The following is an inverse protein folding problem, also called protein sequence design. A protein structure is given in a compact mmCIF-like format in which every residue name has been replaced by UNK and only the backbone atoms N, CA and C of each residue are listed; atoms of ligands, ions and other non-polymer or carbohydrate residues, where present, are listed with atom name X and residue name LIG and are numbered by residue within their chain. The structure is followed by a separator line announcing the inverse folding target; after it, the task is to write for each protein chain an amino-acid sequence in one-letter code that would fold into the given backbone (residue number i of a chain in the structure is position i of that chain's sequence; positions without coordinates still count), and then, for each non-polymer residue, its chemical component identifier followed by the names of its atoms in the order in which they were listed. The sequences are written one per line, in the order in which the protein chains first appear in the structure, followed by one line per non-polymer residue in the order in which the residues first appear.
data_IF_507299211544
#
_entry.id   IF_507299211544
#
_cell.length_a   1.000
_cell.length_b   1.000
_cell.length_c   1.000
_cell.angle_alpha   90.00
_cell.angle_beta   90.00
_cell.angle_gamma   90.00
#
_symmetry.space_group_name_H-M   'P 1'
#
loop_
_entity.id
_entity.type
_entity.pdbx_description
1 polymer ?
2 polymer ?
3 water ?
#
# COMPACT_ATOMS: atom_id res chain seq x y z
N UNK A 25 2.69 15.05 11.27
CA UNK A 25 2.92 14.29 12.49
C UNK A 25 2.49 15.08 13.71
N UNK A 26 1.61 14.49 14.53
CA UNK A 26 1.16 15.22 15.71
C UNK A 26 2.20 15.11 16.82
N UNK A 27 3.01 14.06 16.80
CA UNK A 27 4.10 13.89 17.74
C UNK A 27 5.35 14.53 17.16
N UNK A 28 6.11 15.22 18.01
CA UNK A 28 7.33 15.88 17.59
C UNK A 28 8.53 15.23 18.28
N UNK A 29 9.57 14.94 17.50
CA UNK A 29 10.84 14.41 18.01
C UNK A 29 11.96 15.40 17.68
N UNK A 30 13.19 15.04 18.05
CA UNK A 30 14.31 15.79 17.51
C UNK A 30 14.60 15.33 16.09
N UNK A 31 15.13 16.22 15.22
CA UNK A 31 15.31 15.85 13.80
C UNK A 31 16.44 14.87 13.51
N UNK A 32 17.65 15.16 13.97
CA UNK A 32 18.81 14.40 13.51
C UNK A 32 19.91 14.43 14.55
N UNK A 33 20.64 13.34 14.63
CA UNK A 33 21.76 13.22 15.56
C UNK A 33 22.82 12.31 14.95
N UNK A 34 24.07 12.74 14.99
CA UNK A 34 25.19 11.96 14.49
C UNK A 34 26.11 11.59 15.65
N UNK A 35 26.62 10.37 15.65
CA UNK A 35 27.32 9.89 16.83
C UNK A 35 28.38 8.87 16.44
N UNK A 36 29.36 8.74 17.32
CA UNK A 36 30.40 7.74 17.19
C UNK A 36 29.88 6.38 17.65
N UNK A 37 30.43 5.30 17.13
CA UNK A 37 30.00 3.96 17.56
C UNK A 37 30.32 3.72 19.03
N UNK A 38 29.49 2.87 19.66
CA UNK A 38 29.61 2.47 21.07
C UNK A 38 29.20 3.58 22.03
N UNK A 39 28.72 4.70 21.52
CA UNK A 39 28.21 5.78 22.36
C UNK A 39 26.73 5.56 22.62
N UNK A 40 26.25 6.12 23.72
CA UNK A 40 24.81 6.08 24.03
C UNK A 40 24.12 7.22 23.31
N UNK A 41 22.95 6.94 22.72
CA UNK A 41 22.13 7.99 22.12
C UNK A 41 20.70 7.88 22.65
N UNK A 42 20.08 9.03 22.86
CA UNK A 42 18.70 9.06 23.36
C UNK A 42 17.86 9.96 22.45
N UNK A 43 16.91 9.35 21.78
CA UNK A 43 15.87 10.02 21.02
C UNK A 43 14.67 10.25 21.95
N UNK A 44 14.01 11.38 21.80
CA UNK A 44 12.82 11.64 22.59
C UNK A 44 11.68 12.12 21.70
N UNK A 45 10.47 11.99 22.23
CA UNK A 45 9.27 12.44 21.55
C UNK A 45 8.38 13.11 22.56
N UNK A 46 7.68 14.16 22.14
CA UNK A 46 6.76 14.90 22.97
C UNK A 46 5.37 14.84 22.35
N UNK A 47 4.36 14.66 23.20
CA UNK A 47 2.99 14.55 22.74
C UNK A 47 2.07 15.44 23.57
N UNK A 48 0.87 14.94 23.82
CA UNK A 48 -0.13 15.63 24.61
C UNK A 48 -0.81 14.61 25.52
N UNK A 49 -1.85 15.05 26.23
CA UNK A 49 -2.59 14.16 27.11
C UNK A 49 -3.47 13.20 26.33
N UNK A 50 -3.99 13.64 25.18
CA UNK A 50 -4.83 12.78 24.36
C UNK A 50 -4.09 11.59 23.77
N UNK A 51 -2.76 11.67 23.63
CA UNK A 51 -2.04 10.52 23.08
C UNK A 51 -1.07 9.90 24.08
N UNK A 52 0.18 10.41 24.14
CA UNK A 52 1.21 9.81 24.99
C UNK A 52 0.84 9.92 26.47
N UNK A 53 0.11 10.98 26.86
CA UNK A 53 -0.28 11.15 28.24
C UNK A 53 -1.08 10.01 28.81
N UNK A 54 -1.78 9.23 27.97
CA UNK A 54 -2.64 8.18 28.49
C UNK A 54 -2.60 6.90 27.65
N UNK A 55 -1.58 6.73 26.79
CA UNK A 55 -1.43 5.54 25.96
C UNK A 55 0.04 5.21 25.83
N UNK A 56 0.33 3.91 25.75
CA UNK A 56 1.70 3.45 25.66
C UNK A 56 2.30 3.77 24.29
N UNK A 57 3.63 3.75 24.22
CA UNK A 57 4.37 4.20 23.05
C UNK A 57 5.08 3.01 22.41
N UNK A 58 5.10 3.00 21.08
CA UNK A 58 5.85 2.05 20.27
C UNK A 58 6.92 2.81 19.50
N UNK A 59 8.03 2.13 19.24
CA UNK A 59 9.12 2.66 18.45
C UNK A 59 9.34 1.80 17.22
N UNK A 60 9.52 2.46 16.08
CA UNK A 60 9.64 1.83 14.78
C UNK A 60 10.97 2.25 14.15
N UNK A 61 11.69 1.28 13.61
CA UNK A 61 12.99 1.52 13.01
C UNK A 61 12.92 1.28 11.51
N UNK A 62 13.58 2.14 10.74
CA UNK A 62 13.69 1.97 9.30
C UNK A 62 15.14 2.21 8.90
N UNK A 63 15.83 1.12 8.57
CA UNK A 63 17.17 1.23 8.01
C UNK A 63 17.08 1.82 6.62
N UNK A 64 18.16 2.43 6.13
CA UNK A 64 18.17 2.96 4.75
C UNK A 64 17.76 1.90 3.74
N UNK A 65 16.80 2.26 2.89
CA UNK A 65 16.37 1.39 1.82
C UNK A 65 15.56 0.19 2.24
N UNK A 66 15.14 0.12 3.51
CA UNK A 66 14.39 -1.04 3.98
C UNK A 66 13.01 -0.61 4.45
N UNK A 67 12.19 -1.60 4.71
CA UNK A 67 10.86 -1.36 5.23
C UNK A 67 10.93 -1.08 6.72
N UNK A 68 10.04 -0.24 7.24
CA UNK A 68 9.96 -0.02 8.69
C UNK A 68 9.64 -1.31 9.43
N UNK A 69 10.20 -1.46 10.62
CA UNK A 69 9.94 -2.62 11.44
C UNK A 69 9.74 -2.18 12.89
N UNK A 70 9.05 -3.02 13.66
CA UNK A 70 8.79 -2.70 15.06
C UNK A 70 10.05 -2.89 15.88
N UNK A 71 10.46 -1.85 16.60
CA UNK A 71 11.61 -1.90 17.48
C UNK A 71 11.20 -2.12 18.94
N UNK A 72 10.27 -1.31 19.45
CA UNK A 72 9.82 -1.45 20.84
C UNK A 72 8.33 -1.22 20.92
N UNK A 73 7.72 -1.78 21.97
CA UNK A 73 6.29 -1.62 22.19
C UNK A 73 6.03 -1.55 23.69
N UNK A 74 4.85 -1.09 24.05
CA UNK A 74 4.43 -0.99 25.46
C UNK A 74 5.44 -0.18 26.27
N UNK A 75 5.90 0.92 25.68
CA UNK A 75 6.82 1.87 26.30
C UNK A 75 8.25 1.33 26.39
N UNK A 76 8.41 0.10 26.90
CA UNK A 76 9.75 -0.35 27.26
C UNK A 76 9.97 -1.84 27.00
N UNK A 77 9.18 -2.46 26.13
CA UNK A 77 9.32 -3.87 25.80
C UNK A 77 9.97 -4.01 24.42
N UNK A 78 10.89 -4.96 24.32
CA UNK A 78 11.57 -5.24 23.06
C UNK A 78 10.65 -6.03 22.14
N UNK A 79 10.52 -5.58 20.91
CA UNK A 79 9.81 -6.34 19.89
C UNK A 79 10.59 -7.62 19.59
N UNK A 80 9.90 -8.66 19.11
CA UNK A 80 10.59 -9.93 18.83
C UNK A 80 11.77 -9.73 17.88
N UNK A 81 12.90 -10.32 18.25
CA UNK A 81 14.10 -10.26 17.42
C UNK A 81 14.93 -8.99 17.53
N UNK A 82 14.58 -8.08 18.43
CA UNK A 82 15.27 -6.79 18.55
C UNK A 82 16.38 -6.89 19.60
N UNK A 83 17.48 -6.17 19.35
CA UNK A 83 18.67 -6.28 20.18
C UNK A 83 18.44 -5.78 21.60
N UNK A 84 19.19 -6.38 22.53
CA UNK A 84 19.22 -6.00 23.93
C UNK A 84 19.65 -4.56 24.17
N UNK A 85 20.28 -3.91 23.19
CA UNK A 85 20.85 -2.58 23.39
C UNK A 85 19.82 -1.46 23.35
N UNK A 86 18.56 -1.74 23.03
CA UNK A 86 17.53 -0.71 23.00
C UNK A 86 16.72 -0.74 24.30
N UNK A 87 16.36 0.45 24.78
CA UNK A 87 15.48 0.60 25.95
C UNK A 87 14.55 1.78 25.73
N UNK A 88 13.41 1.77 26.43
CA UNK A 88 12.40 2.79 26.24
C UNK A 88 11.83 3.26 27.57
N UNK A 89 11.24 4.45 27.54
CA UNK A 89 10.59 4.99 28.73
C UNK A 89 9.49 5.96 28.33
N UNK A 90 8.56 6.17 29.26
CA UNK A 90 7.48 7.14 29.07
C UNK A 90 7.16 7.78 30.40
N UNK A 91 6.98 9.10 30.39
CA UNK A 91 6.55 9.82 31.57
C UNK A 91 5.87 11.10 31.12
N UNK A 92 4.78 11.45 31.83
CA UNK A 92 4.00 12.60 31.43
C UNK A 92 3.54 12.44 30.00
N UNK A 93 3.72 13.50 29.21
CA UNK A 93 3.41 13.47 27.78
C UNK A 93 4.67 13.31 26.92
N UNK A 94 5.74 12.73 27.47
CA UNK A 94 6.96 12.50 26.72
C UNK A 94 7.37 11.03 26.80
N UNK A 95 8.19 10.63 25.84
CA UNK A 95 8.72 9.27 25.81
C UNK A 95 10.13 9.33 25.22
N UNK A 96 10.91 8.28 25.46
CA UNK A 96 12.27 8.26 24.95
C UNK A 96 12.69 6.85 24.58
N UNK A 97 13.62 6.78 23.63
CA UNK A 97 14.25 5.55 23.19
C UNK A 97 15.76 5.74 23.29
N UNK A 98 16.43 4.87 24.04
CA UNK A 98 17.87 4.94 24.22
C UNK A 98 18.53 3.74 23.56
N UNK A 99 19.60 4.02 22.82
CA UNK A 99 20.48 3.02 22.21
C UNK A 99 21.79 3.05 22.99
N UNK A 100 22.10 1.96 23.69
CA UNK A 100 23.38 1.81 24.36
C UNK A 100 24.38 1.13 23.43
N UNK A 101 25.60 1.63 23.39
CA UNK A 101 26.63 1.06 22.55
C UNK A 101 26.26 1.07 21.08
N UNK A 102 26.24 2.26 20.49
CA UNK A 102 25.77 2.43 19.12
C UNK A 102 26.59 1.58 18.16
N UNK A 103 25.88 0.88 17.27
CA UNK A 103 26.53 0.06 16.27
C UNK A 103 26.25 0.62 14.88
N UNK A 104 27.06 0.18 13.92
CA UNK A 104 26.90 0.64 12.54
C UNK A 104 25.51 0.33 12.00
N UNK A 105 24.97 -0.84 12.36
CA UNK A 105 23.65 -1.27 11.90
C UNK A 105 22.51 -0.45 12.52
N UNK A 106 22.79 0.45 13.44
CA UNK A 106 21.74 1.27 14.04
C UNK A 106 21.49 2.57 13.31
N UNK A 107 22.30 2.90 12.31
CA UNK A 107 22.04 4.06 11.48
C UNK A 107 20.68 3.94 10.81
N UNK A 108 19.72 4.79 11.18
CA UNK A 108 18.35 4.56 10.71
C UNK A 108 17.46 5.72 11.11
N UNK A 109 16.23 5.68 10.58
CA UNK A 109 15.17 6.59 11.00
C UNK A 109 14.32 5.92 12.06
N UNK A 110 14.06 6.64 13.15
CA UNK A 110 13.32 6.12 14.29
C UNK A 110 12.06 6.94 14.47
N UNK A 111 10.92 6.26 14.52
CA UNK A 111 9.62 6.90 14.60
C UNK A 111 8.89 6.44 15.86
N UNK A 112 8.29 7.39 16.56
CA UNK A 112 7.40 7.09 17.67
C UNK A 112 5.97 6.93 17.16
N UNK A 113 5.23 6.02 17.80
CA UNK A 113 3.83 5.78 17.47
C UNK A 113 3.04 5.59 18.76
N UNK A 114 1.80 6.07 18.77
CA UNK A 114 0.92 5.87 19.91
C UNK A 114 -0.52 6.07 19.49
N UNK A 115 -1.43 5.73 20.39
CA UNK A 115 -2.86 5.87 20.14
C UNK A 115 -3.33 7.20 20.71
N UNK A 116 -4.09 7.95 19.91
CA UNK A 116 -4.68 9.21 20.35
C UNK A 116 -6.17 9.01 20.56
N UNK A 117 -6.64 9.23 21.79
CA UNK A 117 -8.05 9.05 22.12
C UNK A 117 -8.92 10.18 21.58
N UNK A 118 -8.37 11.39 21.48
CA UNK A 118 -9.12 12.50 20.87
C UNK A 118 -9.33 12.25 19.39
N UNK A 119 -8.24 12.17 18.63
CA UNK A 119 -8.33 11.79 17.22
C UNK A 119 -8.91 10.40 17.06
N UNK A 120 -8.78 9.54 18.08
CA UNK A 120 -9.22 8.15 18.04
C UNK A 120 -8.54 7.40 16.89
N UNK A 121 -7.22 7.31 16.98
CA UNK A 121 -6.47 6.61 15.95
C UNK A 121 -4.98 6.72 16.19
N UNK A 122 -4.22 6.06 15.32
CA UNK A 122 -2.78 6.04 15.44
C UNK A 122 -2.19 7.39 15.06
N UNK A 123 -1.30 7.91 15.91
CA UNK A 123 -0.51 9.08 15.58
C UNK A 123 0.96 8.71 15.67
N UNK A 124 1.77 9.40 14.85
CA UNK A 124 3.18 9.11 14.72
C UNK A 124 3.99 10.38 14.91
N UNK A 125 5.32 10.21 15.01
CA UNK A 125 6.24 11.31 14.96
C UNK A 125 6.81 11.49 13.56
N UNK A 126 7.48 12.62 13.37
CA UNK A 126 8.16 12.90 12.10
C UNK A 126 9.45 12.13 11.92
N UNK A 127 9.95 11.45 12.93
CA UNK A 127 11.15 10.65 12.77
C UNK A 127 12.41 11.38 13.21
N UNK A 128 13.39 10.59 13.66
CA UNK A 128 14.72 11.08 14.02
C UNK A 128 15.74 10.21 13.31
N UNK A 129 16.67 10.83 12.59
CA UNK A 129 17.73 10.09 11.90
C UNK A 129 18.92 9.99 12.83
N UNK A 130 19.42 8.77 13.04
CA UNK A 130 20.70 8.57 13.72
C UNK A 130 21.71 8.08 12.68
N UNK A 131 22.80 8.82 12.57
CA UNK A 131 23.89 8.54 11.65
C UNK A 131 25.10 8.10 12.46
N UNK A 132 25.65 6.95 12.11
CA UNK A 132 26.82 6.41 12.81
C UNK A 132 28.07 6.78 12.01
N UNK A 133 28.98 7.52 12.64
CA UNK A 133 30.18 8.02 12.00
C UNK A 133 31.39 7.13 12.27
N UNK B 21 -11.80 9.40 -22.94
CA UNK B 21 -11.74 8.10 -22.26
C UNK B 21 -10.39 7.43 -22.46
N UNK B 22 -9.84 6.92 -21.36
CA UNK B 22 -8.59 6.16 -21.36
C UNK B 22 -8.71 5.06 -20.31
N UNK B 23 -7.65 4.27 -20.18
CA UNK B 23 -7.71 3.12 -19.27
C UNK B 23 -7.80 3.58 -17.81
N UNK B 24 -7.27 4.77 -17.50
CA UNK B 24 -7.38 5.31 -16.14
C UNK B 24 -8.84 5.62 -15.80
N UNK B 25 -9.54 6.36 -16.67
CA UNK B 25 -10.96 6.62 -16.43
C UNK B 25 -11.76 5.34 -16.42
N UNK B 26 -11.37 4.34 -17.23
CA UNK B 26 -12.06 3.06 -17.27
C UNK B 26 -12.00 2.36 -15.92
N UNK B 27 -10.78 2.18 -15.40
CA UNK B 27 -10.64 1.54 -14.10
C UNK B 27 -11.20 2.39 -12.99
N UNK B 28 -11.21 3.72 -13.12
CA UNK B 28 -11.87 4.52 -12.11
C UNK B 28 -13.35 4.25 -12.08
N UNK B 29 -13.97 4.15 -13.26
CA UNK B 29 -15.38 3.86 -13.35
C UNK B 29 -15.68 2.48 -12.74
N UNK B 30 -14.80 1.51 -12.96
CA UNK B 30 -15.08 0.15 -12.49
C UNK B 30 -14.65 -0.11 -11.04
N UNK B 31 -13.67 0.62 -10.52
CA UNK B 31 -13.13 0.33 -9.20
C UNK B 31 -13.10 1.53 -8.28
N UNK B 32 -13.39 2.74 -8.78
CA UNK B 32 -13.31 3.93 -7.96
C UNK B 32 -11.87 4.30 -7.66
N UNK B 33 -11.71 5.45 -6.99
CA UNK B 33 -10.39 5.84 -6.53
C UNK B 33 -10.52 6.64 -5.24
N UNK B 34 -9.66 6.29 -4.29
CA UNK B 34 -9.62 6.87 -2.95
C UNK B 34 -8.47 7.84 -2.88
N UNK B 35 -8.74 9.04 -2.38
CA UNK B 35 -7.68 10.00 -2.10
C UNK B 35 -7.15 9.89 -0.67
N UNK B 36 -7.79 9.08 0.17
CA UNK B 36 -7.35 8.86 1.54
C UNK B 36 -7.14 7.37 1.78
N UNK B 37 -6.08 7.05 2.53
CA UNK B 37 -5.83 5.67 2.91
C UNK B 37 -7.06 5.09 3.60
N UNK B 38 -7.48 3.91 3.16
CA UNK B 38 -8.63 3.24 3.72
C UNK B 38 -8.26 1.81 4.06
N UNK B 39 -8.76 1.34 5.21
CA UNK B 39 -8.54 -0.02 5.66
C UNK B 39 -9.85 -0.78 5.50
N UNK B 40 -9.89 -1.76 4.59
CA UNK B 40 -11.11 -2.53 4.36
C UNK B 40 -11.35 -3.52 5.50
N UNK B 41 -12.49 -4.23 5.40
CA UNK B 41 -12.85 -5.18 6.46
C UNK B 41 -11.88 -6.34 6.56
N UNK B 42 -11.11 -6.61 5.51
CA UNK B 42 -10.10 -7.66 5.53
C UNK B 42 -8.75 -7.16 5.99
N UNK B 43 -8.68 -5.97 6.59
CA UNK B 43 -7.44 -5.43 7.11
C UNK B 43 -6.48 -4.85 6.08
N UNK B 44 -6.81 -4.90 4.80
CA UNK B 44 -5.92 -4.34 3.79
C UNK B 44 -6.06 -2.82 3.75
N UNK B 45 -4.92 -2.13 3.81
CA UNK B 45 -4.87 -0.71 3.48
C UNK B 45 -4.85 -0.54 1.97
N UNK B 46 -5.59 0.45 1.49
CA UNK B 46 -5.77 0.69 0.06
C UNK B 46 -5.90 2.18 -0.15
N UNK B 47 -5.49 2.63 -1.33
CA UNK B 47 -5.69 4.02 -1.72
C UNK B 47 -5.71 4.03 -3.24
N UNK B 48 -6.09 5.15 -3.84
CA UNK B 48 -6.08 5.24 -5.29
C UNK B 48 -7.07 4.29 -5.93
N UNK B 49 -6.71 3.78 -7.10
CA UNK B 49 -7.55 2.84 -7.84
C UNK B 49 -7.09 1.44 -7.41
N UNK B 50 -7.76 0.91 -6.39
CA UNK B 50 -7.51 -0.43 -5.88
C UNK B 50 -6.06 -0.77 -5.56
N UNK B 51 -5.26 0.22 -5.22
CA UNK B 51 -3.86 -0.03 -4.94
C UNK B 51 -3.70 -0.52 -3.50
N UNK B 52 -3.26 -1.77 -3.33
CA UNK B 52 -3.07 -2.35 -2.01
C UNK B 52 -1.72 -1.96 -1.45
N UNK B 53 -1.72 -1.57 -0.17
CA UNK B 53 -0.49 -1.24 0.53
C UNK B 53 -0.11 -2.43 1.40
N UNK B 54 -0.25 -2.36 2.72
CA UNK B 54 0.04 -3.49 3.59
C UNK B 54 -1.26 -4.11 4.09
N UNK B 55 -1.11 -5.23 4.79
CA UNK B 55 -2.20 -5.96 5.40
C UNK B 55 -2.07 -5.84 6.92
N UNK B 56 -3.10 -5.31 7.57
CA UNK B 56 -3.10 -5.17 9.01
C UNK B 56 -3.55 -6.49 9.65
N UNK B 57 -3.11 -6.77 10.89
CA UNK B 57 -3.57 -7.97 11.59
C UNK B 57 -4.90 -7.77 12.31
N UNK B 70 -2.08 -8.84 23.85
CA UNK B 70 -2.73 -8.19 22.71
C UNK B 70 -2.13 -6.81 22.47
N UNK B 71 -1.29 -6.37 23.41
CA UNK B 71 -0.62 -5.08 23.25
C UNK B 71 0.42 -5.15 22.14
N UNK B 72 1.12 -6.27 22.03
CA UNK B 72 2.02 -6.47 20.89
C UNK B 72 1.25 -6.49 19.59
N UNK B 73 0.05 -7.07 19.57
CA UNK B 73 -0.72 -7.13 18.34
C UNK B 73 -1.15 -5.73 17.89
N UNK B 74 -1.60 -4.90 18.82
CA UNK B 74 -1.91 -3.52 18.45
C UNK B 74 -0.65 -2.77 18.01
N UNK B 75 0.49 -3.05 18.65
CA UNK B 75 1.73 -2.44 18.16
C UNK B 75 2.00 -2.85 16.72
N UNK B 76 1.68 -4.09 16.36
CA UNK B 76 1.81 -4.49 14.96
C UNK B 76 0.76 -3.84 14.07
N UNK B 77 -0.40 -3.46 14.62
CA UNK B 77 -1.35 -2.68 13.84
C UNK B 77 -0.77 -1.30 13.51
N UNK B 78 -0.20 -0.63 14.51
CA UNK B 78 0.44 0.65 14.24
C UNK B 78 1.61 0.48 13.26
N UNK B 79 2.36 -0.62 13.40
CA UNK B 79 3.43 -0.89 12.44
C UNK B 79 2.87 -1.04 11.02
N UNK B 80 1.78 -1.80 10.87
CA UNK B 80 1.22 -2.04 9.54
C UNK B 80 0.76 -0.75 8.89
N UNK B 81 0.07 0.10 9.65
CA UNK B 81 -0.30 1.40 9.12
C UNK B 81 0.93 2.20 8.71
N UNK B 82 1.96 2.24 9.57
CA UNK B 82 3.12 3.04 9.22
C UNK B 82 3.83 2.49 7.98
N UNK B 83 3.90 1.17 7.85
CA UNK B 83 4.46 0.57 6.65
C UNK B 83 3.66 0.96 5.40
N UNK B 84 2.33 1.01 5.52
CA UNK B 84 1.51 1.43 4.40
C UNK B 84 1.80 2.88 4.01
N UNK B 85 1.84 3.76 5.01
CA UNK B 85 2.20 5.14 4.73
C UNK B 85 3.57 5.25 4.09
N UNK B 86 4.51 4.40 4.50
CA UNK B 86 5.87 4.43 3.98
C UNK B 86 5.92 3.96 2.53
N UNK B 87 5.18 2.89 2.21
CA UNK B 87 5.05 2.48 0.81
C UNK B 87 4.44 3.59 -0.02
N UNK B 88 3.38 4.22 0.46
CA UNK B 88 2.70 5.26 -0.32
C UNK B 88 3.64 6.43 -0.57
N UNK B 89 4.29 6.92 0.48
CA UNK B 89 5.24 8.03 0.33
C UNK B 89 6.33 7.69 -0.66
N UNK B 90 6.86 6.46 -0.58
CA UNK B 90 7.92 6.08 -1.50
C UNK B 90 7.41 6.02 -2.94
N UNK B 91 6.17 5.58 -3.14
CA UNK B 91 5.62 5.47 -4.50
C UNK B 91 5.29 6.84 -5.10
N UNK B 92 4.85 7.79 -4.27
CA UNK B 92 4.41 9.11 -4.75
C UNK B 92 5.58 10.07 -4.86
N UNK B 93 6.56 9.97 -3.98
CA UNK B 93 7.66 10.92 -3.94
C UNK B 93 7.51 12.09 -2.99
N UNK B 94 6.63 11.99 -2.00
CA UNK B 94 6.54 13.01 -0.95
C UNK B 94 5.91 12.37 0.27
N UNK B 95 5.96 13.08 1.39
CA UNK B 95 5.28 12.64 2.60
C UNK B 95 3.81 13.02 2.51
N UNK B 96 2.98 12.06 2.12
CA UNK B 96 1.56 12.33 1.88
C UNK B 96 0.75 12.37 3.17
N UNK B 97 1.19 11.66 4.22
CA UNK B 97 0.43 11.48 5.45
C UNK B 97 -0.94 10.85 5.20
N UNK B 98 -1.05 10.06 4.14
CA UNK B 98 -2.26 9.31 3.86
C UNK B 98 -3.19 9.93 2.84
N UNK B 99 -2.96 11.18 2.43
CA UNK B 99 -3.83 11.88 1.50
C UNK B 99 -3.05 12.22 0.24
N UNK B 100 -3.59 11.84 -0.92
CA UNK B 100 -2.97 12.10 -2.22
C UNK B 100 -3.94 12.89 -3.09
N UNK B 101 -3.39 13.53 -4.12
CA UNK B 101 -4.19 14.19 -5.14
C UNK B 101 -4.64 13.19 -6.19
N UNK B 102 -5.53 13.64 -7.09
CA UNK B 102 -5.98 12.79 -8.17
C UNK B 102 -4.84 12.49 -9.15
N UNK B 103 -4.00 13.47 -9.43
CA UNK B 103 -2.87 13.24 -10.32
C UNK B 103 -1.89 12.22 -9.72
N UNK B 104 -1.64 12.31 -8.42
CA UNK B 104 -0.83 11.28 -7.78
C UNK B 104 -1.48 9.91 -7.87
N UNK B 105 -2.81 9.82 -7.69
CA UNK B 105 -3.50 8.55 -7.89
C UNK B 105 -3.32 8.03 -9.31
N UNK B 106 -3.32 8.93 -10.29
CA UNK B 106 -3.09 8.53 -11.67
C UNK B 106 -1.68 8.00 -11.86
N UNK B 107 -0.69 8.66 -11.25
CA UNK B 107 0.69 8.19 -11.35
C UNK B 107 0.82 6.79 -10.76
N UNK B 108 0.26 6.60 -9.56
CA UNK B 108 0.22 5.29 -8.95
C UNK B 108 -0.43 4.26 -9.87
N UNK B 109 -1.55 4.62 -10.50
CA UNK B 109 -2.25 3.70 -11.37
C UNK B 109 -1.41 3.36 -12.60
N UNK B 110 -0.67 4.33 -13.13
CA UNK B 110 0.20 4.07 -14.26
C UNK B 110 1.31 3.08 -13.89
N UNK B 111 1.86 3.23 -12.67
CA UNK B 111 2.80 2.23 -12.19
C UNK B 111 2.16 0.85 -12.13
N UNK B 112 0.93 0.77 -11.63
CA UNK B 112 0.26 -0.52 -11.52
C UNK B 112 -0.02 -1.12 -12.90
N UNK B 113 -0.37 -0.29 -13.88
CA UNK B 113 -0.57 -0.76 -15.25
C UNK B 113 0.73 -1.30 -15.82
N UNK B 114 1.84 -0.60 -15.61
CA UNK B 114 3.11 -1.07 -16.12
C UNK B 114 3.48 -2.41 -15.52
N UNK B 115 3.25 -2.57 -14.20
CA UNK B 115 3.52 -3.85 -13.56
C UNK B 115 2.62 -4.95 -14.14
N UNK B 116 1.33 -4.65 -14.31
CA UNK B 116 0.41 -5.66 -14.83
C UNK B 116 0.79 -6.08 -16.25
N UNK B 117 1.17 -5.11 -17.09
CA UNK B 117 1.58 -5.42 -18.46
C UNK B 117 2.85 -6.28 -18.44
N UNK B 118 3.80 -5.98 -17.55
CA UNK B 118 5.00 -6.82 -17.44
C UNK B 118 4.63 -8.25 -17.06
N UNK B 119 3.71 -8.40 -16.09
CA UNK B 119 3.20 -9.72 -15.77
C UNK B 119 2.62 -10.42 -17.00
N UNK B 120 1.75 -9.72 -17.72
CA UNK B 120 1.14 -10.29 -18.92
C UNK B 120 2.20 -10.76 -19.90
N UNK B 121 3.25 -9.94 -20.10
CA UNK B 121 4.26 -10.24 -21.09
C UNK B 121 5.19 -11.35 -20.64
N UNK B 122 5.12 -11.75 -19.38
CA UNK B 122 5.77 -12.95 -18.86
C UNK B 122 4.86 -14.18 -18.85
N UNK B 123 3.61 -14.04 -19.27
CA UNK B 123 2.62 -15.08 -19.10
C UNK B 123 2.36 -15.74 -20.45
N UNK B 124 2.73 -17.02 -20.58
CA UNK B 124 2.61 -17.74 -21.83
C UNK B 124 1.16 -17.85 -22.29
N UNK B 125 0.21 -17.83 -21.36
CA UNK B 125 -1.21 -17.91 -21.70
C UNK B 125 -1.82 -16.56 -22.04
N UNK B 126 -1.24 -15.45 -21.58
CA UNK B 126 -1.82 -14.13 -21.83
C UNK B 126 -1.04 -13.29 -22.83
N UNK B 127 0.26 -13.52 -22.98
CA UNK B 127 1.04 -12.67 -23.90
C UNK B 127 0.55 -12.74 -25.34
N UNK B 128 0.27 -13.90 -25.94
CA UNK B 128 -0.12 -13.89 -27.37
C UNK B 128 -1.44 -13.18 -27.63
N UNK B 129 -2.45 -13.41 -26.80
CA UNK B 129 -3.71 -12.70 -26.98
C UNK B 129 -3.50 -11.20 -26.75
N UNK B 130 -2.75 -10.83 -25.70
CA UNK B 130 -2.52 -9.42 -25.43
C UNK B 130 -1.81 -8.74 -26.60
N UNK B 131 -0.80 -9.40 -27.17
CA UNK B 131 -0.08 -8.82 -28.29
C UNK B 131 -0.95 -8.73 -29.54
N UNK B 132 -1.88 -9.67 -29.72
CA UNK B 132 -2.73 -9.63 -30.90
C UNK B 132 -3.79 -8.55 -30.82
N UNK B 133 -4.15 -8.09 -29.63
CA UNK B 133 -5.24 -7.15 -29.45
C UNK B 133 -4.81 -5.73 -29.82
N UNK B 134 -5.82 -4.88 -30.01
CA UNK B 134 -5.64 -3.44 -30.17
C UNK B 134 -5.66 -2.78 -28.80
N UNK B 135 -5.35 -1.48 -28.76
CA UNK B 135 -5.17 -0.79 -27.47
C UNK B 135 -6.41 -0.87 -26.60
N UNK B 136 -7.61 -0.64 -27.17
CA UNK B 136 -8.83 -0.61 -26.37
C UNK B 136 -9.11 -1.99 -25.77
N UNK B 137 -9.02 -3.03 -26.59
CA UNK B 137 -9.23 -4.38 -26.07
C UNK B 137 -8.14 -4.78 -25.09
N UNK B 138 -6.91 -4.32 -25.33
CA UNK B 138 -5.84 -4.51 -24.34
C UNK B 138 -6.23 -3.89 -23.00
N UNK B 139 -6.86 -2.71 -23.03
CA UNK B 139 -7.37 -2.12 -21.79
C UNK B 139 -8.40 -3.03 -21.14
N UNK B 140 -9.26 -3.68 -21.94
CA UNK B 140 -10.23 -4.61 -21.34
C UNK B 140 -9.54 -5.78 -20.65
N UNK B 141 -8.52 -6.34 -21.30
CA UNK B 141 -7.79 -7.47 -20.71
C UNK B 141 -7.09 -7.04 -19.42
N UNK B 142 -6.44 -5.87 -19.44
CA UNK B 142 -5.82 -5.36 -18.22
C UNK B 142 -6.86 -5.18 -17.13
N UNK B 143 -8.03 -4.66 -17.47
CA UNK B 143 -9.13 -4.51 -16.51
C UNK B 143 -9.45 -5.84 -15.85
N UNK B 144 -9.59 -6.90 -16.65
CA UNK B 144 -9.81 -8.23 -16.08
C UNK B 144 -8.67 -8.64 -15.16
N UNK B 145 -7.43 -8.36 -15.55
CA UNK B 145 -6.29 -8.78 -14.73
C UNK B 145 -6.29 -8.04 -13.40
N UNK B 146 -6.68 -6.76 -13.41
CA UNK B 146 -6.81 -6.02 -12.17
C UNK B 146 -7.93 -6.58 -11.29
N UNK B 147 -9.02 -7.08 -11.89
CA UNK B 147 -10.11 -7.55 -11.05
C UNK B 147 -9.87 -8.95 -10.49
N UNK B 148 -9.30 -9.86 -11.30
CA UNK B 148 -9.24 -11.27 -10.93
C UNK B 148 -7.83 -11.86 -10.84
N UNK B 149 -6.81 -11.14 -11.31
CA UNK B 149 -5.46 -11.64 -11.30
C UNK B 149 -5.10 -12.41 -12.56
N UNK B 150 -3.80 -12.49 -12.80
CA UNK B 150 -3.29 -13.19 -13.98
C UNK B 150 -3.84 -14.60 -14.07
N UNK B 151 -3.83 -15.35 -12.95
CA UNK B 151 -4.30 -16.73 -12.98
C UNK B 151 -5.78 -16.80 -13.32
N UNK B 152 -6.58 -15.92 -12.70
CA UNK B 152 -8.01 -15.90 -12.99
C UNK B 152 -8.29 -15.62 -14.46
N UNK B 153 -7.57 -14.65 -15.04
CA UNK B 153 -7.79 -14.35 -16.46
C UNK B 153 -7.30 -15.50 -17.33
N UNK B 154 -6.16 -16.09 -16.98
CA UNK B 154 -5.62 -17.23 -17.72
C UNK B 154 -6.53 -18.45 -17.67
N UNK B 155 -7.44 -18.52 -16.70
CA UNK B 155 -8.39 -19.61 -16.67
C UNK B 155 -9.36 -19.60 -17.83
N UNK B 156 -9.66 -18.41 -18.37
CA UNK B 156 -10.60 -18.27 -19.49
C UNK B 156 -9.99 -18.74 -20.80
N UNK B 157 -9.67 -20.03 -20.88
CA UNK B 157 -8.91 -20.57 -22.02
C UNK B 157 -9.63 -20.31 -23.34
N UNK B 158 -10.85 -20.84 -23.46
CA UNK B 158 -11.59 -20.74 -24.72
C UNK B 158 -11.84 -19.28 -25.10
N UNK B 159 -12.25 -18.45 -24.13
CA UNK B 159 -12.56 -17.07 -24.44
C UNK B 159 -11.32 -16.31 -24.91
N UNK B 160 -10.17 -16.57 -24.29
CA UNK B 160 -8.92 -15.95 -24.72
C UNK B 160 -8.54 -16.39 -26.12
N UNK B 161 -8.68 -17.68 -26.42
CA UNK B 161 -8.41 -18.15 -27.78
C UNK B 161 -9.32 -17.44 -28.78
N UNK B 162 -10.61 -17.31 -28.45
CA UNK B 162 -11.51 -16.59 -29.35
C UNK B 162 -11.11 -15.13 -29.51
N UNK B 163 -10.59 -14.50 -28.46
CA UNK B 163 -10.11 -13.13 -28.60
C UNK B 163 -8.90 -13.06 -29.53
N UNK B 164 -7.95 -13.97 -29.36
CA UNK B 164 -6.77 -13.95 -30.21
C UNK B 164 -7.15 -14.14 -31.68
N UNK B 165 -8.22 -14.88 -31.95
CA UNK B 165 -8.70 -15.08 -33.30
C UNK B 165 -9.75 -14.05 -33.71
N UNK B 166 -9.94 -13.01 -32.90
CA UNK B 166 -10.78 -11.86 -33.25
C UNK B 166 -12.23 -12.26 -33.51
N UNK B 167 -12.70 -13.34 -32.86
CA UNK B 167 -14.10 -13.75 -32.91
C UNK B 167 -14.83 -13.05 -31.76
N UNK B 168 -15.18 -11.78 -31.99
CA UNK B 168 -15.60 -10.91 -30.90
C UNK B 168 -16.94 -11.34 -30.32
N UNK B 169 -17.93 -11.60 -31.18
CA UNK B 169 -19.26 -11.97 -30.70
C UNK B 169 -19.20 -13.25 -29.87
N UNK B 170 -18.52 -14.28 -30.38
CA UNK B 170 -18.47 -15.55 -29.68
C UNK B 170 -17.71 -15.43 -28.36
N UNK B 171 -16.60 -14.69 -28.35
CA UNK B 171 -15.89 -14.43 -27.11
C UNK B 171 -16.78 -13.72 -26.11
N UNK B 172 -17.60 -12.77 -26.59
CA UNK B 172 -18.53 -12.07 -25.72
C UNK B 172 -19.54 -13.04 -25.09
N UNK B 173 -20.09 -13.96 -25.89
CA UNK B 173 -21.06 -14.91 -25.36
C UNK B 173 -20.42 -15.83 -24.32
N UNK B 174 -19.30 -16.47 -24.69
CA UNK B 174 -18.66 -17.40 -23.76
C UNK B 174 -18.16 -16.69 -22.51
N UNK B 175 -17.79 -15.41 -22.62
CA UNK B 175 -17.43 -14.64 -21.43
C UNK B 175 -18.66 -14.37 -20.57
N UNK B 176 -19.81 -14.13 -21.19
CA UNK B 176 -21.04 -13.99 -20.43
C UNK B 176 -21.41 -15.27 -19.71
N UNK B 177 -20.93 -16.43 -20.19
CA UNK B 177 -21.17 -17.70 -19.51
C UNK B 177 -20.06 -17.99 -18.50
N UNK B 178 -19.94 -17.13 -17.49
CA UNK B 178 -18.87 -17.27 -16.51
C UNK B 178 -19.35 -16.83 -15.14
N UNK B 179 -18.65 -17.33 -14.11
CA UNK B 179 -18.92 -16.90 -12.74
C UNK B 179 -18.60 -15.41 -12.56
N UNK B 180 -17.57 -14.93 -13.23
CA UNK B 180 -17.22 -13.52 -13.19
C UNK B 180 -18.40 -12.65 -13.61
N UNK B 181 -19.07 -13.03 -14.71
CA UNK B 181 -20.23 -12.28 -15.16
C UNK B 181 -21.38 -12.35 -14.15
N UNK B 182 -21.53 -13.48 -13.45
CA UNK B 182 -22.63 -13.60 -12.51
C UNK B 182 -22.39 -12.79 -11.24
N UNK B 183 -21.13 -12.64 -10.83
CA UNK B 183 -20.86 -11.93 -9.58
C UNK B 183 -20.90 -10.41 -9.78
N UNK B 184 -20.22 -9.90 -10.81
CA UNK B 184 -20.16 -8.48 -11.10
C UNK B 184 -20.68 -8.23 -12.52
N UNK B 185 -22.00 -8.36 -12.72
CA UNK B 185 -22.51 -8.31 -14.10
C UNK B 185 -22.40 -6.95 -14.78
N UNK B 186 -22.38 -5.85 -14.02
CA UNK B 186 -22.32 -4.54 -14.66
C UNK B 186 -20.91 -4.25 -15.18
N UNK B 187 -19.90 -4.45 -14.34
CA UNK B 187 -18.53 -4.36 -14.82
C UNK B 187 -18.27 -5.37 -15.93
N UNK B 188 -18.68 -6.63 -15.72
CA UNK B 188 -18.42 -7.64 -16.73
C UNK B 188 -19.11 -7.28 -18.04
N UNK B 189 -20.31 -6.71 -17.99
CA UNK B 189 -20.98 -6.26 -19.20
C UNK B 189 -20.18 -5.16 -19.89
N UNK B 190 -19.60 -4.24 -19.12
CA UNK B 190 -18.86 -3.14 -19.75
C UNK B 190 -17.57 -3.65 -20.41
N UNK B 191 -16.84 -4.52 -19.72
CA UNK B 191 -15.63 -5.13 -20.27
C UNK B 191 -15.95 -5.97 -21.50
N UNK B 192 -17.03 -6.75 -21.43
CA UNK B 192 -17.42 -7.61 -22.55
C UNK B 192 -17.80 -6.76 -23.75
N UNK B 193 -18.57 -5.69 -23.54
CA UNK B 193 -18.88 -4.78 -24.63
C UNK B 193 -17.60 -4.19 -25.23
N UNK B 194 -16.63 -3.85 -24.37
CA UNK B 194 -15.36 -3.31 -24.88
C UNK B 194 -14.66 -4.33 -25.78
N UNK B 195 -14.61 -5.60 -25.35
CA UNK B 195 -14.01 -6.65 -26.20
C UNK B 195 -14.78 -6.80 -27.50
N UNK B 196 -16.11 -6.78 -27.45
CA UNK B 196 -16.92 -7.05 -28.62
C UNK B 196 -16.80 -5.95 -29.66
N UNK B 197 -16.68 -4.70 -29.20
CA UNK B 197 -16.71 -3.55 -30.09
C UNK B 197 -15.34 -2.93 -30.33
N UNK B 198 -14.39 -3.09 -29.41
CA UNK B 198 -13.15 -2.35 -29.54
C UNK B 198 -13.33 -0.85 -29.43
N UNK B 199 -14.28 -0.40 -28.63
CA UNK B 199 -14.53 1.02 -28.46
C UNK B 199 -14.79 1.30 -26.98
N UNK B 200 -14.89 2.59 -26.65
CA UNK B 200 -15.12 3.00 -25.27
C UNK B 200 -16.60 3.22 -24.96
N UNK B 201 -17.50 2.71 -25.81
CA UNK B 201 -18.92 3.05 -25.73
C UNK B 201 -19.54 2.69 -24.40
N UNK B 202 -19.17 1.53 -23.84
CA UNK B 202 -19.76 1.12 -22.56
C UNK B 202 -19.34 2.02 -21.40
N UNK B 203 -18.27 2.80 -21.55
CA UNK B 203 -17.83 3.70 -20.50
C UNK B 203 -18.15 5.16 -20.77
N UNK B 204 -18.19 5.57 -22.04
CA UNK B 204 -18.49 6.94 -22.38
C UNK B 204 -19.93 7.33 -22.09
N UNK B 205 -20.81 6.35 -21.87
CA UNK B 205 -22.21 6.65 -21.61
C UNK B 205 -22.38 7.50 -20.35
N UNK B 206 -21.53 7.29 -19.35
CA UNK B 206 -21.60 8.05 -18.11
C UNK B 206 -20.19 8.34 -17.56
#
# INVERSE_FOLDING_TARGET
MGSSHHHHHHSSGLVPRGSHMGSQPVLTQSPSVSAAPRQRVTISVSGSNSNIGSNTVNWIQQLPGRAPELLMYDDDLLAPGVSDRFSGSRSGTSASLTISGLQSEDEADYYAATWDDSLNGWVFGGGTKVTVLSA
MGSSHHHHHHSSGLVPRGSHMNIFEMLRIDEGLRLKIYKDTEGYYTIGIGHLLTKSPVEGGGGSGGGGSEKLMKAFESLSLFQAKSELDKAIGRNTNGVITKDEAEKLFNQDVDAAVRGILRNAKLKPVYDSLDAVRRAALINMVFQMGETGVAGFTNSLRMLQQKRWDEAAVNLAKSRWYNQTPNRAKRVITTFRTGTWDAYANL
#
